data_IF_523212742588
#
_entry.id   IF_523212742588
#
_cell.length_a   1.000
_cell.length_b   1.000
_cell.length_c   1.000
_cell.angle_alpha   90.00
_cell.angle_beta   90.00
_cell.angle_gamma   90.00
#
_symmetry.space_group_name_H-M   'P 1'
#
loop_
_entity.id
_entity.type
_entity.pdbx_description
1 polymer ?
#
# COMPACT_ATOMS: atom_id res chain seq x y z
N UNK A 1 13.04 12.70 34.76
CA UNK A 1 13.10 11.74 34.23
C UNK A 1 12.42 10.76 33.83
N UNK A 2 11.64 10.14 34.78
CA UNK A 2 10.91 8.91 34.36
C UNK A 2 9.39 9.55 33.67
N UNK A 3 8.92 10.77 34.37
CA UNK A 3 7.93 11.86 33.65
C UNK A 3 8.04 12.21 32.25
N UNK A 4 9.47 12.44 31.98
CA UNK A 4 9.62 12.90 30.28
C UNK A 4 9.56 11.79 29.44
N UNK A 5 10.58 10.55 29.99
CA UNK A 5 10.45 9.62 29.59
C UNK A 5 8.95 9.07 28.85
N UNK A 6 8.19 8.98 29.93
CA UNK A 6 7.00 8.47 29.65
C UNK A 6 6.29 9.61 28.42
N UNK A 7 6.52 10.49 28.53
CA UNK A 7 5.93 11.04 28.05
C UNK A 7 6.33 11.43 26.08
N UNK A 8 7.82 11.31 26.16
CA UNK A 8 8.24 11.18 25.04
C UNK A 8 7.11 9.76 24.36
N UNK A 9 7.22 9.03 25.22
CA UNK A 9 6.89 7.37 24.64
C UNK A 9 4.78 7.95 24.30
N UNK A 10 4.59 8.54 24.93
CA UNK A 10 3.26 8.82 24.72
C UNK A 10 3.18 10.03 23.56
N UNK A 11 3.54 10.44 23.55
CA UNK A 11 3.58 11.68 22.18
C UNK A 11 4.68 10.23 20.89
N UNK A 12 5.02 9.29 21.37
CA UNK A 12 5.41 8.48 19.44
C UNK A 12 4.53 8.20 19.50
N UNK A 13 3.41 7.64 20.46
CA UNK A 13 2.20 6.48 20.11
C UNK A 13 1.14 7.31 19.61
N UNK A 14 1.19 8.36 19.83
CA UNK A 14 0.05 9.54 19.39
C UNK A 14 0.56 9.59 17.82
N UNK A 15 1.83 10.02 17.38
CA UNK A 15 1.93 10.22 16.56
C UNK A 15 1.80 9.02 15.24
N UNK A 16 2.25 7.93 15.38
CA UNK A 16 2.05 6.48 15.29
C UNK A 16 0.44 6.62 15.05
N UNK A 17 -0.50 6.31 15.40
CA UNK A 17 -1.97 6.69 15.60
C UNK A 17 -1.88 7.74 14.47
N UNK A 18 -1.50 9.02 14.22
CA UNK A 18 -1.69 9.91 13.46
C UNK A 18 -1.74 9.05 11.84
N UNK A 19 -0.06 8.33 11.89
CA UNK A 19 0.42 8.16 10.36
C UNK A 19 -0.56 6.90 10.04
N UNK A 20 -1.07 6.15 11.36
CA UNK A 20 -2.01 4.74 10.79
C UNK A 20 -3.01 5.51 10.20
N UNK A 21 -3.98 6.71 10.72
CA UNK A 21 -5.47 7.10 10.15
C UNK A 21 -4.89 7.80 8.49
N UNK A 22 -3.80 8.77 8.50
CA UNK A 22 -3.78 8.66 7.47
C UNK A 22 -3.49 7.83 6.19
N UNK A 23 -2.69 6.49 6.65
CA UNK A 23 -2.87 5.28 6.03
C UNK A 23 -4.01 4.30 5.08
N UNK A 24 -4.97 4.69 6.18
CA UNK A 24 -6.32 4.50 5.85
C UNK A 24 -7.10 5.47 5.51
N UNK A 25 -7.40 6.69 5.33
CA UNK A 25 -7.76 7.65 4.83
C UNK A 25 -7.29 7.68 3.10
N UNK A 26 -6.12 7.30 2.56
CA UNK A 26 -5.71 7.09 2.06
C UNK A 26 -6.28 5.25 0.77
N UNK A 27 -6.29 4.72 1.95
CA UNK A 27 -6.63 3.41 1.43
C UNK A 27 -8.15 4.04 1.13
N UNK A 28 -9.08 4.63 1.88
CA UNK A 28 -10.66 4.71 1.99
C UNK A 28 -10.97 5.52 0.53
N UNK A 29 -10.03 6.44 0.11
CA UNK A 29 -9.84 7.29 -0.92
C UNK A 29 -9.49 7.07 -2.22
N UNK A 30 -8.77 6.02 -2.17
CA UNK A 30 -8.49 5.30 -3.70
C UNK A 30 -9.67 4.08 -3.63
N UNK A 31 -10.17 3.36 -2.81
CA UNK A 31 -11.19 2.98 -2.74
C UNK A 31 -12.92 3.68 -3.36
N UNK A 32 -13.18 4.61 -2.79
CA UNK A 32 -13.78 5.64 -3.83
C UNK A 32 -13.71 6.00 -4.88
N UNK A 33 -12.27 6.71 -5.50
CA UNK A 33 -12.07 6.66 -6.58
C UNK A 33 -12.15 5.40 -7.87
N UNK A 34 -12.04 4.15 -7.06
CA UNK A 34 -12.35 3.00 -7.48
C UNK A 34 -13.60 2.76 -8.29
N UNK A 35 -14.48 3.07 -7.31
CA UNK A 35 -16.04 3.24 -7.37
C UNK A 35 -16.83 3.89 -8.18
N UNK A 36 -15.94 5.32 -7.73
CA UNK A 36 -16.27 5.96 -9.27
C UNK A 36 -16.24 5.64 -10.51
N UNK A 37 -14.98 5.07 -10.70
CA UNK A 37 -14.32 4.62 -11.92
C UNK A 37 -15.28 3.36 -12.74
N UNK A 38 -15.99 3.01 -11.77
CA UNK A 38 -16.41 1.71 -12.39
C UNK A 38 -17.73 1.80 -12.96
N UNK A 39 -18.45 2.54 -11.95
CA UNK A 39 -19.97 3.33 -12.48
C UNK A 39 -19.43 3.91 -13.88
N UNK A 40 -18.33 4.47 -14.22
CA UNK A 40 -18.01 5.16 -15.84
C UNK A 40 -17.98 4.70 -16.64
N UNK A 41 -16.80 3.04 -16.36
CA UNK A 41 -16.94 2.16 -16.96
C UNK A 41 -17.91 1.19 -17.34
N UNK A 42 -18.62 0.89 -16.39
CA UNK A 42 -19.60 -0.11 -16.69
C UNK A 42 -20.88 0.75 -17.50
N UNK A 43 -20.82 1.93 -17.49
CA UNK A 43 -21.58 2.77 -18.42
C UNK A 43 -20.99 2.85 -19.99
N UNK A 44 -19.58 2.50 -19.98
CA UNK A 44 -18.83 2.51 -21.36
C UNK A 44 -19.46 1.29 -22.14
N UNK A 45 -19.40 -0.09 -21.43
CA UNK A 45 -19.47 -1.40 -21.66
C UNK A 45 -20.63 -1.78 -22.15
N UNK A 46 -21.63 -1.14 -21.43
CA UNK A 46 -22.93 -1.38 -21.66
C UNK A 46 -24.07 -0.64 -22.54
N UNK A 47 -23.05 0.75 -23.21
CA UNK A 47 -23.94 1.42 -23.97
C UNK A 47 -23.96 0.74 -25.44
N UNK A 48 -25.16 1.21 -26.34
CA UNK A 48 -25.49 0.36 -27.44
C UNK A 48 -24.49 0.30 -28.65
N UNK A 49 -24.39 2.18 -28.58
CA UNK A 49 -23.40 2.92 -29.79
C UNK A 49 -21.92 2.66 -29.62
N UNK A 50 -21.24 1.86 -29.01
CA UNK A 50 -19.84 1.99 -28.82
C UNK A 50 -19.26 1.13 -29.38
N UNK A 51 -17.77 1.50 -30.20
CA UNK A 51 -17.13 1.11 -30.54
C UNK A 51 -16.51 -0.18 -30.50
N UNK A 52 -16.50 -1.71 -30.49
CA UNK A 52 -15.80 -2.73 -30.11
C UNK A 52 -14.24 -2.72 -29.22
N UNK A 53 -13.70 -1.36 -29.67
CA UNK A 53 -12.10 -1.33 -29.19
C UNK A 53 -12.22 -0.43 -27.86
N UNK A 54 -13.59 -0.01 -27.64
CA UNK A 54 -14.01 0.89 -25.91
C UNK A 54 -14.62 -0.67 -25.06
N UNK A 55 -15.17 -1.23 -25.85
CA UNK A 55 -15.92 -1.91 -24.80
C UNK A 55 -14.94 -2.83 -24.22
N UNK A 56 -13.38 -3.55 -25.05
CA UNK A 56 -12.38 -3.93 -24.82
C UNK A 56 -11.68 -3.57 -23.74
N UNK A 57 -11.71 -2.38 -23.77
CA UNK A 57 -10.79 -1.38 -23.24
C UNK A 57 -11.37 -1.09 -21.73
N UNK A 58 -12.56 -1.06 -21.69
CA UNK A 58 -13.46 -1.24 -20.64
C UNK A 58 -13.76 -2.47 -19.73
N UNK A 59 -13.58 -3.05 -20.14
CA UNK A 59 -13.41 -4.39 -19.64
C UNK A 59 -11.92 -4.84 -19.37
N UNK A 60 -11.20 -4.32 -19.97
CA UNK A 60 -9.59 -4.52 -19.12
C UNK A 60 -9.46 -3.44 -18.02
N UNK A 61 -10.33 -2.21 -18.34
CA UNK A 61 -10.15 -1.46 -17.18
C UNK A 61 -10.59 -1.74 -15.91
N UNK A 62 -11.66 -2.20 -16.50
CA UNK A 62 -12.51 -3.01 -14.65
C UNK A 62 -11.95 -4.17 -13.92
N UNK A 63 -10.74 -5.04 -15.08
CA UNK A 63 -10.18 -5.88 -14.21
C UNK A 63 -8.92 -5.24 -13.48
N UNK A 64 -8.40 -4.43 -13.98
CA UNK A 64 -7.25 -3.43 -13.02
C UNK A 64 -8.08 -2.74 -11.89
N UNK A 65 -9.40 -2.55 -11.96
CA UNK A 65 -9.84 -1.49 -10.75
C UNK A 65 -10.67 -2.80 -9.64
N UNK A 66 -10.88 -3.82 -10.19
CA UNK A 66 -11.28 -4.73 -9.26
C UNK A 66 -10.11 -5.58 -8.23
N UNK A 67 -8.78 -5.65 -9.03
CA UNK A 67 -7.66 -5.74 -8.39
C UNK A 67 -7.10 -4.35 -7.33
N UNK A 68 -7.79 -3.68 -7.73
CA UNK A 68 -7.48 -2.18 -7.15
C UNK A 68 -8.44 -2.02 -5.56
N UNK A 69 -9.64 -2.74 -5.62
CA UNK A 69 -10.15 -2.87 -4.96
C UNK A 69 -10.08 -3.59 -3.61
N UNK A 70 -9.64 -5.05 -4.03
CA UNK A 70 -9.21 -6.01 -3.46
C UNK A 70 -8.21 -5.48 -2.71
N UNK A 71 -6.74 -4.91 -3.14
CA UNK A 71 -5.61 -4.48 -2.16
C UNK A 71 -6.77 -3.67 -0.87
N UNK A 72 -7.65 -2.40 -1.59
CA UNK A 72 -8.14 -1.50 -0.40
C UNK A 72 -8.90 -1.71 0.81
N UNK A 73 -9.87 -3.18 0.50
CA UNK A 73 -10.79 -3.87 1.25
C UNK A 73 -9.57 -4.98 2.14
N UNK A 74 -8.50 -5.36 1.68
CA UNK A 74 -7.28 -6.24 2.45
C UNK A 74 -6.90 -5.15 3.14
N UNK A 75 -6.57 -3.98 3.13
CA UNK A 75 -6.13 -3.03 3.99
C UNK A 75 -6.61 -2.67 5.01
N UNK A 76 -8.24 -3.02 5.16
CA UNK A 76 -9.13 -2.64 5.89
C UNK A 76 -9.56 -3.66 7.23
N UNK A 77 -9.20 -4.95 6.29
CA UNK A 77 -8.71 -6.72 7.38
C UNK A 77 -8.18 -6.47 8.81
N UNK A 78 -8.87 -6.26 9.83
CA UNK A 78 -8.32 -6.35 11.34
C UNK A 78 -7.29 -7.50 11.61
N UNK A 79 -6.08 -6.64 11.87
CA UNK A 79 -5.15 -7.61 12.51
C UNK A 79 -5.06 -8.06 13.98
N UNK A 80 -5.78 -8.62 14.18
CA UNK A 80 -5.81 -9.13 15.86
C UNK A 80 -4.83 -9.44 16.54
N UNK A 81 -3.26 -10.19 16.11
CA UNK A 81 -2.59 -10.52 16.61
C UNK A 81 -1.30 -10.23 15.95
N UNK A 82 -0.54 -9.66 17.34
CA UNK A 82 0.72 -9.11 16.76
C UNK A 82 1.86 -9.60 16.18
N UNK A 83 1.89 -10.92 16.74
CA UNK A 83 2.55 -12.52 15.26
C UNK A 83 2.61 -11.84 14.55
N UNK A 84 1.30 -11.95 13.59
CA UNK A 84 1.09 -11.75 12.53
C UNK A 84 1.57 -10.58 11.84
N UNK A 85 1.96 -9.76 12.01
CA UNK A 85 2.95 -9.04 11.42
C UNK A 85 4.30 -8.86 11.73
N UNK A 86 5.42 -9.73 10.76
CA UNK A 86 6.64 -10.09 10.38
C UNK A 86 6.98 -9.05 10.95
N UNK A 87 7.94 -8.91 11.81
CA UNK A 87 9.65 -8.62 11.87
C UNK A 87 10.20 -8.61 10.79
N UNK A 88 10.89 -7.52 9.78
CA UNK A 88 11.95 -7.70 9.13
C UNK A 88 12.83 -7.29 9.93
N UNK A 89 13.76 -8.31 10.58
CA UNK A 89 14.80 -8.16 11.22
C UNK A 89 15.74 -7.14 10.71
N UNK A 90 15.86 -6.06 10.31
CA UNK A 90 16.69 -4.97 9.72
C UNK A 90 17.41 -4.67 10.76
N UNK A 91 18.53 -5.09 11.28
CA UNK A 91 19.70 -5.02 11.91
C UNK A 91 20.40 -3.27 12.14
N UNK A 92 19.62 -2.59 11.17
CA UNK A 92 19.90 -1.31 10.65
C UNK A 92 19.74 0.11 11.67
N UNK A 93 20.53 1.22 11.82
CA UNK A 93 20.39 2.25 12.20
C UNK A 93 19.04 3.17 11.85
N UNK A 94 17.60 2.62 12.17
CA UNK A 94 16.74 2.60 11.95
C UNK A 94 16.13 4.44 12.76
N UNK A 95 15.53 5.36 12.43
CA UNK A 95 15.21 6.28 12.81
C UNK A 95 14.18 5.97 13.76
N UNK A 96 14.05 6.23 14.84
CA UNK A 96 12.32 5.87 15.95
C UNK A 96 11.74 6.99 15.49
N UNK A 97 11.65 7.97 14.58
CA UNK A 97 10.79 8.79 13.89
C UNK A 97 10.14 8.26 12.66
N UNK A 98 11.06 7.70 12.03
CA UNK A 98 10.28 7.14 10.98
C UNK A 98 9.62 5.39 10.72
N UNK A 99 7.98 5.69 10.45
CA UNK A 99 7.51 4.51 10.71
C UNK A 99 7.87 3.04 9.48
N UNK A 100 8.53 3.53 8.71
CA UNK A 100 8.89 2.02 8.07
C UNK A 100 10.24 1.60 8.44
N UNK A 101 11.53 2.67 9.61
CA UNK A 101 11.97 2.05 9.70
C UNK A 101 11.96 1.56 11.17
N UNK A 102 10.87 1.88 12.31
CA UNK A 102 10.07 1.64 12.98
C UNK A 102 10.11 0.13 13.29
N UNK A 103 8.94 -0.39 11.74
CA UNK A 103 8.65 -1.34 11.74
C UNK A 103 8.94 -3.17 11.71
N UNK A 104 10.71 -2.34 11.03
CA UNK A 104 11.79 -3.29 11.74
C UNK A 104 12.36 -3.67 13.16
N UNK A 105 11.72 -2.54 13.76
CA UNK A 105 12.43 -2.72 15.10
C UNK A 105 11.92 -3.92 16.12
N UNK A 106 12.97 -4.56 16.78
CA UNK A 106 12.56 -5.45 18.39
C UNK A 106 12.88 -4.30 19.48
N UNK A 107 11.76 -4.76 20.60
CA UNK A 107 11.88 -3.93 21.96
C UNK A 107 13.51 -3.62 22.16
N UNK A 108 14.26 -4.75 22.14
CA UNK A 108 15.84 -4.52 22.29
C UNK A 108 16.45 -3.19 21.56
N UNK A 109 16.19 -3.33 20.13
CA UNK A 109 16.75 -2.51 19.54
C UNK A 109 16.09 -1.40 19.67
N UNK A 110 15.03 -0.70 19.87
CA UNK A 110 14.37 -0.11 20.11
C UNK A 110 15.11 1.00 21.37
N UNK A 111 15.12 0.07 23.08
CA UNK A 111 15.78 0.23 23.83
C UNK A 111 17.49 0.74 23.54
N UNK A 112 18.06 0.04 22.89
CA UNK A 112 19.55 0.35 22.15
C UNK A 112 19.82 1.74 21.82
N UNK A 113 19.14 1.90 20.69
CA UNK A 113 19.00 3.15 20.33
C UNK A 113 18.93 4.67 21.13
N UNK A 114 17.70 4.29 21.93
CA UNK A 114 17.47 5.56 22.88
C UNK A 114 18.62 5.67 24.05
N UNK A 115 19.42 4.37 24.47
CA UNK A 115 20.90 4.10 25.47
C UNK A 115 21.60 4.98 24.37
N UNK A 116 21.86 4.59 23.30
CA UNK A 116 22.97 5.02 22.51
C UNK A 116 22.69 6.66 22.23
N UNK A 117 21.91 7.23 21.98
CA UNK A 117 21.43 8.72 22.04
C UNK A 117 20.95 9.40 23.56
N UNK A 118 22.01 8.48 24.49
CA UNK A 118 22.33 9.09 25.99
C UNK A 118 20.89 9.68 26.33
N UNK A 119 19.89 9.57 26.11
CA UNK A 119 18.69 10.31 26.10
C UNK A 119 18.32 9.50 27.73
N UNK A 120 18.53 7.61 27.58
CA UNK A 120 17.87 6.90 28.77
C UNK A 120 19.51 5.86 29.14
N UNK A 121 19.48 6.47 30.85
CA UNK A 121 20.68 5.62 31.00
C UNK A 121 20.60 4.63 31.55
N UNK A 122 18.90 4.34 32.02
CA UNK A 122 18.57 2.90 32.68
C UNK A 122 17.45 2.07 31.69
N UNK A 123 17.56 1.09 31.79
CA UNK A 123 16.61 -0.27 30.79
C UNK A 123 14.91 0.85 30.74
N UNK A 124 13.93 -0.35 30.03
CA UNK A 124 12.91 0.29 30.05
C UNK A 124 12.12 -0.35 30.91
N UNK A 125 11.28 0.57 31.78
CA UNK A 125 10.22 -0.35 33.04
C UNK A 125 9.71 -1.18 31.89
N UNK A 126 8.57 -1.71 32.81
CA UNK A 126 7.28 -2.68 32.41
C UNK A 126 6.31 -2.05 31.03
N UNK A 127 5.59 -1.14 32.22
CA UNK A 127 4.89 0.13 31.38
C UNK A 127 5.35 0.76 30.03
N UNK A 128 6.96 0.48 30.35
CA UNK A 128 7.67 2.02 28.92
C UNK A 128 7.84 0.41 27.92
N UNK A 129 8.17 -0.74 28.13
CA UNK A 129 7.98 -2.07 27.33
C UNK A 129 6.94 -1.86 26.59
N UNK A 130 5.37 -1.97 27.10
CA UNK A 130 4.27 -1.79 26.94
C UNK A 130 4.28 -1.19 25.62
N UNK A 131 4.30 0.32 25.78
CA UNK A 131 4.13 1.56 25.13
C UNK A 131 5.24 1.33 23.71
N UNK A 132 6.64 0.70 23.96
CA UNK A 132 7.51 0.46 22.39
C UNK A 132 7.02 -0.65 21.76
N UNK A 133 6.27 -1.71 22.43
CA UNK A 133 5.53 -2.52 21.77
C UNK A 133 4.52 -2.34 20.87
N UNK A 134 3.98 -1.39 21.40
CA UNK A 134 2.52 -0.98 21.01
C UNK A 134 3.01 0.25 19.57
N UNK A 135 4.00 0.98 20.06
CA UNK A 135 4.85 1.81 18.60
C UNK A 135 4.97 0.63 17.71
N UNK A 136 5.66 -0.11 17.93
CA UNK A 136 6.58 -1.09 16.99
C UNK A 136 5.74 -1.86 16.13
N UNK A 137 4.28 -2.51 17.14
CA UNK A 137 2.82 -2.73 16.53
C UNK A 137 2.27 -1.99 14.82
N UNK A 138 1.92 -0.70 15.68
CA UNK A 138 0.84 0.61 14.82
C UNK A 138 2.41 0.46 13.71
N UNK A 139 3.50 0.64 13.83
CA UNK A 139 4.56 0.89 12.51
C UNK A 139 4.03 0.08 11.70
N UNK A 140 4.36 -1.06 12.31
CA UNK A 140 3.89 -2.39 11.27
C UNK A 140 2.71 -2.59 10.77
N UNK A 141 1.62 -2.05 11.47
CA UNK A 141 0.18 -2.26 10.51
C UNK A 141 0.23 -0.98 9.77
N UNK A 142 1.12 0.09 10.01
CA UNK A 142 1.04 1.37 8.72
C UNK A 142 1.77 0.95 7.57
N UNK A 143 3.02 0.28 8.13
CA UNK A 143 3.46 -0.23 6.73
C UNK A 143 3.13 -0.92 5.94
N UNK A 144 2.12 -1.86 6.31
CA UNK A 144 1.58 -2.99 5.45
C UNK A 144 0.10 -2.21 4.97
N UNK A 145 -0.45 -1.31 5.58
CA UNK A 145 -1.65 -0.33 4.83
C UNK A 145 -1.10 0.67 3.93
N UNK A 146 0.33 1.00 3.92
CA UNK A 146 1.00 1.70 3.18
C UNK A 146 1.45 0.54 2.10
N UNK A 147 1.82 -0.62 2.18
CA UNK A 147 2.08 -1.01 1.18
C UNK A 147 1.33 -1.69 -0.01
N UNK A 148 -0.06 -1.99 0.68
CA UNK A 148 -1.36 -2.35 -0.25
C UNK A 148 -1.33 -1.26 -0.93
N UNK A 149 -1.91 -0.23 0.13
CA UNK A 149 -1.97 1.26 -1.08
C UNK A 149 -1.35 1.17 -1.95
N UNK A 150 0.10 0.83 -2.11
CA UNK A 150 1.08 1.10 -3.11
C UNK A 150 0.50 0.55 -4.38
N UNK A 151 0.30 -1.15 -3.68
CA UNK A 151 0.00 -2.05 -5.03
C UNK A 151 -1.80 -1.59 -5.68
N UNK A 152 -2.37 -0.91 -4.66
CA UNK A 152 -3.71 -0.94 -5.06
C UNK A 152 -3.92 0.18 -5.92
N UNK A 153 -2.80 1.22 -5.75
CA UNK A 153 -2.74 2.69 -7.02
C UNK A 153 -1.87 2.48 -8.52
N UNK A 154 -0.69 0.91 -8.03
CA UNK A 154 -0.77 0.89 -9.51
C UNK A 154 -1.46 -0.19 -10.57
N UNK A 155 -2.63 -1.05 -9.50
CA UNK A 155 -3.45 -1.34 -10.39
C UNK A 155 -4.58 -0.64 -10.91
N UNK A 156 -4.52 0.92 -9.87
CA UNK A 156 -5.80 1.70 -10.25
C UNK A 156 -4.75 1.98 -11.76
N UNK A 157 -3.24 2.96 -11.58
CA UNK A 157 -3.24 3.57 -12.65
C UNK A 157 -3.40 2.42 -14.12
N UNK A 158 -2.69 1.35 -13.75
CA UNK A 158 -3.19 0.37 -14.84
C UNK A 158 -4.15 0.06 -15.49
N UNK A 159 -5.29 0.15 -14.78
CA UNK A 159 -6.56 0.71 -15.18
C UNK A 159 -7.11 1.36 -15.64
N UNK A 160 -6.42 2.52 -16.38
CA UNK A 160 -6.42 4.24 -16.96
C UNK A 160 -5.73 3.84 -17.98
N UNK A 161 -4.45 3.18 -18.02
CA UNK A 161 -3.62 3.38 -18.76
C UNK A 161 -2.72 1.96 -19.63
N UNK A 162 -3.58 0.89 -19.13
CA UNK A 162 -3.76 -0.67 -19.87
C UNK A 162 -4.07 -0.77 -21.67
N UNK A 163 -4.52 0.49 -21.85
CA UNK A 163 -5.02 0.20 -23.57
C UNK A 163 -3.93 0.81 -24.18
N UNK A 164 -3.00 1.35 -24.13
CA UNK A 164 -2.05 1.75 -24.70
C UNK A 164 -1.28 0.36 -25.01
N UNK A 165 -0.89 -0.63 -23.65
CA UNK A 165 -0.05 -1.73 -24.09
C UNK A 165 -1.25 -2.67 -24.90
N UNK A 166 -2.47 -2.45 -24.94
CA UNK A 166 -3.40 -3.42 -25.38
C UNK A 166 -3.91 -3.01 -26.97
N UNK A 167 -3.66 -1.42 -27.32
CA UNK A 167 -3.93 -1.13 -28.56
C UNK A 167 -2.69 -1.12 -29.28
N UNK A 168 -1.49 -0.95 -28.64
CA UNK A 168 0.17 -1.72 -29.38
C UNK A 168 0.24 -2.82 -29.63
N UNK A 169 -0.53 -3.80 -28.97
CA UNK A 169 -0.89 -5.37 -29.00
C UNK A 169 -1.65 -5.56 -30.47
N UNK A 170 -2.77 -5.27 -29.98
CA UNK A 170 -3.43 -5.09 -31.56
C UNK A 170 -2.98 -4.73 -33.04
N UNK A 171 -2.74 -3.38 -32.48
CA UNK A 171 -1.64 -2.62 -33.63
C UNK A 171 -0.75 -3.71 -34.61
N UNK A 172 -0.01 -4.17 -33.50
CA UNK A 172 1.36 -5.55 -33.85
C UNK A 172 0.98 -6.20 -34.91
N UNK A 173 -0.53 -7.28 -33.94
CA UNK A 173 -1.13 -8.23 -34.50
C UNK A 173 -1.81 -8.16 -36.23
N UNK A 174 -2.47 -6.79 -36.08
CA UNK A 174 -3.11 -6.34 -37.68
C UNK A 174 -1.87 -6.25 -38.60
N UNK A 175 -0.40 -5.43 -37.81
CA UNK A 175 0.39 -5.36 -39.00
C UNK A 175 1.03 -6.61 -39.39
N UNK A 176 0.97 -7.66 -38.46
CA UNK A 176 1.94 -8.86 -38.79
C UNK A 176 1.07 -9.97 -39.40
N UNK A 177 -0.57 -9.74 -39.46
CA UNK A 177 -1.43 -10.66 -40.21
C UNK A 177 -1.22 -9.96 -42.04
N UNK A 178 -0.97 -8.82 -41.97
CA UNK A 178 -0.87 -8.00 -43.07
C UNK A 178 0.36 -8.53 -44.10
N UNK A 179 1.28 -8.34 -42.92
CA UNK A 179 2.87 -9.10 -43.90
C UNK A 179 2.70 -9.91 -44.20
N UNK A 180 2.37 -11.18 -43.16
CA UNK A 180 1.74 -12.77 -43.70
C UNK A 180 1.14 -13.01 -45.14
N UNK A 181 -0.13 -12.19 -45.08
CA UNK A 181 -1.43 -12.24 -46.29
C UNK A 181 -0.02 -11.55 -47.95
N UNK A 182 0.33 -10.81 -47.51
CA UNK A 182 1.35 -10.21 -48.76
C UNK A 182 2.19 -10.90 -48.80
N UNK A 183 2.73 -11.56 -48.32
CA UNK A 183 4.15 -12.56 -48.29
C UNK A 183 3.94 -13.94 -49.22
N UNK A 184 2.30 -14.35 -49.35
CA UNK A 184 2.22 -15.66 -49.62
C UNK A 184 1.59 -15.78 -51.72
N UNK A 185 1.75 -14.40 -52.04
CA UNK A 185 1.50 -14.73 -53.44
C UNK A 185 2.88 -14.76 -53.94
N UNK A 186 3.80 -16.04 -54.27
CA UNK A 186 4.24 -16.37 -55.07
C UNK A 186 4.15 -17.35 -55.94
#
# INVERSE_FOLDING_TARGET
>A
MTSDRMNFLKELLARQFEVQKFAEAKNAALLAANLASLTIYLSILFADHVYSVFRVYAATSLFFFAVSIAFCVHSFLPKSRPNEVSADDNDGNGSLLFYEDLSGLSISKFSSILNESGSWSEGLSGLEKDYVEQIIINARITRRKMTLFKFGMYAFVLGFFSPIVGALFLLWNTISDHRFKNGASF
#
